data_IF_813862848709
#
_entry.id   IF_813862848709
#
_cell.length_a   1.000
_cell.length_b   1.000
_cell.length_c   1.000
_cell.angle_alpha   90.00
_cell.angle_beta   90.00
_cell.angle_gamma   90.00
#
_symmetry.space_group_name_H-M   'P 1'
#
loop_
_entity.id
_entity.type
_entity.pdbx_description
1 polymer ?
#
# COMPACT_ATOMS: atom_id res chain seq x y z
N UNK A 1 8.77 -0.20 16.13
CA UNK A 1 7.98 -0.52 15.05
C UNK A 1 8.79 -0.68 14.05
N UNK A 2 8.91 -1.21 12.93
CA UNK A 2 9.58 -0.73 11.88
C UNK A 2 8.89 0.36 11.34
N UNK A 3 10.48 1.46 11.12
CA UNK A 3 10.25 2.86 10.31
C UNK A 3 9.22 2.89 9.15
N UNK A 4 8.78 3.64 8.71
CA UNK A 4 7.42 4.06 8.01
C UNK A 4 8.57 3.71 6.06
N UNK A 5 9.55 3.72 6.23
CA UNK A 5 10.49 3.49 5.07
C UNK A 5 10.36 1.83 4.91
N UNK A 6 10.75 1.15 5.97
CA UNK A 6 10.75 -0.38 5.99
C UNK A 6 9.60 -0.77 5.65
N UNK A 7 8.53 -0.13 6.40
CA UNK A 7 6.84 -0.16 5.65
C UNK A 7 6.52 -0.33 4.22
N UNK A 8 6.69 0.75 4.21
CA UNK A 8 6.31 1.43 2.22
C UNK A 8 7.55 0.13 1.19
N UNK A 9 8.52 -0.21 1.79
CA UNK A 9 9.53 -0.73 0.92
C UNK A 9 9.11 -2.22 0.95
N UNK A 10 8.61 -2.67 2.21
CA UNK A 10 7.50 -4.02 1.87
C UNK A 10 6.19 -4.08 0.96
N UNK A 11 5.63 -2.86 1.06
CA UNK A 11 4.37 -2.97 0.39
C UNK A 11 4.80 -2.65 -0.91
N UNK A 12 6.24 -2.30 -1.33
CA UNK A 12 6.15 -1.58 -2.99
C UNK A 12 6.66 -3.54 -3.31
N UNK A 13 8.18 -4.42 -2.71
CA UNK A 13 8.37 -5.49 -2.70
C UNK A 13 7.02 -6.57 -3.14
N UNK A 14 5.95 -6.70 -2.25
CA UNK A 14 4.87 -6.99 -2.09
C UNK A 14 4.13 -7.32 -3.23
N UNK A 15 3.70 -5.86 -3.90
CA UNK A 15 2.45 -5.63 -4.82
C UNK A 15 2.79 -6.46 -5.72
N UNK A 16 4.52 -7.15 -5.76
CA UNK A 16 4.81 -7.79 -7.31
C UNK A 16 3.89 -9.62 -6.95
N UNK A 17 4.02 -10.04 -5.82
CA UNK A 17 3.06 -11.35 -5.52
C UNK A 17 1.86 -11.39 -5.45
N UNK A 18 1.26 -9.87 -5.06
CA UNK A 18 -0.03 -9.46 -5.23
C UNK A 18 -0.39 -9.71 -6.41
N UNK A 19 -0.11 -9.19 -7.52
CA UNK A 19 -0.09 -8.90 -9.09
C UNK A 19 -0.12 -10.12 -8.80
N UNK A 20 0.92 -11.11 -9.00
CA UNK A 20 1.06 -12.64 -9.67
C UNK A 20 0.22 -13.67 -8.95
N UNK A 21 -0.60 -13.34 -8.02
CA UNK A 21 -1.44 -14.35 -7.29
C UNK A 21 -3.09 -13.68 -7.92
N UNK A 22 -3.11 -12.85 -7.98
CA UNK A 22 -4.30 -12.29 -8.88
C UNK A 22 -4.40 -12.70 -10.25
N UNK A 23 -3.16 -12.41 -10.98
CA UNK A 23 -3.10 -13.36 -12.19
C UNK A 23 -3.19 -14.87 -12.73
N UNK A 24 -2.67 -15.70 -11.57
CA UNK A 24 -2.87 -17.43 -11.08
C UNK A 24 -4.13 -17.74 -10.64
N UNK A 25 -5.12 -16.60 -10.25
CA UNK A 25 -6.60 -16.80 -9.75
C UNK A 25 -7.34 -16.60 -10.78
N UNK A 26 -7.30 -15.78 -12.05
CA UNK A 26 -7.86 -15.76 -13.00
C UNK A 26 -9.02 -14.93 -13.37
N UNK A 27 -8.27 -13.53 -12.27
CA UNK A 27 -9.03 -12.42 -12.76
C UNK A 27 -8.84 -11.82 -13.59
N UNK A 28 -10.49 -10.62 -14.28
CA UNK A 28 -9.66 -10.11 -15.29
C UNK A 28 -8.95 -8.64 -15.20
N UNK A 29 -8.34 -8.02 -16.35
CA UNK A 29 -7.49 -7.33 -15.73
C UNK A 29 -7.86 -5.85 -15.35
N UNK A 30 -9.26 -5.44 -15.05
CA UNK A 30 -9.24 -4.50 -14.02
C UNK A 30 -9.51 -4.63 -12.57
N UNK A 31 -10.02 -5.88 -12.27
CA UNK A 31 -9.71 -6.31 -11.16
C UNK A 31 -8.39 -6.77 -11.02
N UNK A 32 -7.57 -6.90 -11.55
CA UNK A 32 -6.14 -7.35 -11.15
C UNK A 32 -5.54 -5.31 -10.77
N UNK A 33 -6.00 -4.67 -11.48
CA UNK A 33 -5.55 -3.36 -11.53
C UNK A 33 -6.27 -3.00 -10.08
N UNK A 34 -7.28 -2.98 -9.89
CA UNK A 34 -8.24 -2.80 -8.57
C UNK A 34 -7.84 -3.14 -7.30
N UNK A 35 -7.17 -4.72 -7.77
CA UNK A 35 -7.11 -5.35 -6.24
C UNK A 35 -5.20 -4.66 -5.72
N UNK A 36 -4.65 -4.91 -7.05
CA UNK A 36 -2.75 -4.50 -6.89
C UNK A 36 -2.89 -2.89 -6.31
N UNK A 37 -4.01 -2.50 -7.14
CA UNK A 37 -4.09 -0.39 -6.64
C UNK A 37 -4.32 -0.78 -5.29
N UNK A 38 -5.70 -1.33 -4.95
CA UNK A 38 -5.89 -0.99 -3.43
C UNK A 38 -5.21 -1.33 -2.41
N UNK A 39 -4.58 -2.56 -3.14
CA UNK A 39 -2.77 -3.40 -1.64
C UNK A 39 -1.81 -1.74 -1.96
N UNK A 40 -1.55 -1.21 -2.68
CA UNK A 40 -0.37 -0.06 -3.00
C UNK A 40 -1.10 0.75 -1.98
N UNK A 41 -2.16 1.55 -2.41
CA UNK A 41 -3.21 2.30 -2.01
C UNK A 41 -3.00 2.77 -0.44
N UNK A 42 -3.44 1.18 0.20
CA UNK A 42 -3.99 0.85 1.33
C UNK A 42 -2.35 1.00 2.26
N UNK A 43 -1.54 0.10 2.18
CA UNK A 43 -0.23 0.08 2.39
C UNK A 43 0.70 1.29 2.38
N UNK A 44 0.63 2.09 1.54
CA UNK A 44 1.21 3.83 1.40
C UNK A 44 0.89 4.52 2.33
N UNK A 45 -0.64 5.19 2.25
CA UNK A 45 -1.52 5.54 2.81
C UNK A 45 -1.59 5.16 4.36
N UNK A 46 -2.06 4.10 4.46
CA UNK A 46 -2.19 3.51 6.20
C UNK A 46 -1.09 2.56 6.62
N UNK A 47 -0.25 3.34 7.02
CA UNK A 47 1.03 2.93 7.82
C UNK A 47 0.69 2.13 9.22
N UNK A 48 1.13 1.24 10.01
CA UNK A 48 1.33 0.76 11.37
C UNK A 48 1.59 2.20 12.46
N UNK A 49 2.15 2.81 12.07
CA UNK A 49 2.63 4.14 12.72
C UNK A 49 1.50 5.07 13.32
N UNK A 50 1.15 4.97 14.47
CA UNK A 50 0.15 6.08 14.84
C UNK A 50 0.85 7.20 15.39
N UNK A 51 2.02 7.35 14.84
CA UNK A 51 2.62 8.85 14.92
C UNK A 51 2.04 10.02 14.51
N UNK A 52 1.68 11.31 14.71
CA UNK A 52 1.58 12.06 14.09
C UNK A 52 2.50 12.88 13.32
N UNK A 53 3.92 12.55 13.32
CA UNK A 53 5.01 13.22 12.46
C UNK A 53 5.38 11.32 11.84
N UNK A 54 3.84 10.96 11.14
CA UNK A 54 4.90 9.44 10.40
C UNK A 54 4.16 10.09 8.89
N UNK A 55 5.42 9.22 7.93
CA UNK A 55 5.59 9.55 6.60
C UNK A 55 4.37 9.67 5.93
N UNK A 56 3.43 8.70 6.18
CA UNK A 56 1.79 8.37 6.05
C UNK A 56 1.04 9.33 6.43
N UNK A 57 0.97 10.09 7.59
CA UNK A 57 0.75 11.25 8.08
C UNK A 57 0.64 12.57 7.30
N UNK A 58 1.94 12.57 6.79
CA UNK A 58 2.48 13.39 5.61
C UNK A 58 1.99 13.12 4.26
N UNK A 59 1.82 12.39 4.09
CA UNK A 59 1.05 11.87 2.71
C UNK A 59 -0.49 12.36 2.08
N UNK A 60 -0.98 12.89 3.48
CA UNK A 60 -2.30 13.32 3.73
C UNK A 60 -2.49 14.47 3.71
N UNK A 61 -1.08 15.72 3.70
CA UNK A 61 -1.07 16.87 3.96
C UNK A 61 -2.80 17.65 3.53
N UNK A 62 -3.34 17.77 2.67
CA UNK A 62 -4.05 18.13 1.99
C UNK A 62 -5.44 17.81 2.87
N UNK A 63 -6.00 16.35 3.56
CA UNK A 63 -6.97 15.95 4.03
C UNK A 63 -6.17 16.01 5.69
N UNK A 64 -5.45 16.70 6.66
CA UNK A 64 -5.68 17.40 7.93
C UNK A 64 -5.81 18.17 8.12
N UNK A 65 -7.44 17.28 9.03
CA UNK A 65 -8.55 17.99 9.74
C UNK A 65 -8.42 18.24 10.98
#
# INVERSE_FOLDING_TARGET
>A
MPSGKSHDAITLILAAPVFAVCMAAGFAPYEIAVGTGGFLFGGLMFGPDLDTLSVQFSRWSYFRF
#
